data_IF_303656664626
#
_entry.id   IF_303656664626
#
_cell.length_a   1.000
_cell.length_b   1.000
_cell.length_c   1.000
_cell.angle_alpha   90.00
_cell.angle_beta   90.00
_cell.angle_gamma   90.00
#
_symmetry.space_group_name_H-M   'P 1'
#
loop_
_entity.id
_entity.type
_entity.pdbx_description
1 polymer ?
#
# COMPACT_ATOMS: atom_id res chain seq x y z
N UNK A 1 -3.13 -12.09 -0.92
CA UNK A 1 -4.40 -11.35 -0.99
C UNK A 1 -4.38 -10.13 0.40
N UNK A 2 -3.81 -10.34 1.15
CA UNK A 2 -3.98 -9.70 2.67
C UNK A 2 -3.42 -8.71 2.68
N UNK A 3 -2.34 -8.25 1.78
CA UNK A 3 -1.85 -6.81 1.46
C UNK A 3 -2.93 -6.33 0.64
N UNK A 4 -3.37 -6.55 0.00
CA UNK A 4 -4.72 -5.55 -0.96
C UNK A 4 -5.70 -5.10 -0.13
N UNK A 5 -5.67 -6.13 0.35
CA UNK A 5 -6.98 -5.72 1.82
C UNK A 5 -6.63 -4.73 2.72
N UNK A 6 -5.75 -4.70 3.22
CA UNK A 6 -4.72 -3.77 4.68
C UNK A 6 -4.85 -2.31 3.67
N UNK A 7 -4.11 -2.27 2.52
CA UNK A 7 -4.42 -0.88 1.53
C UNK A 7 -5.51 -0.37 2.05
N UNK A 8 -6.78 -1.09 1.33
CA UNK A 8 -8.02 -0.94 0.61
C UNK A 8 -8.40 -0.46 2.07
N UNK A 9 -8.31 -1.31 2.90
CA UNK A 9 -9.00 -0.59 4.73
C UNK A 9 -8.18 0.58 5.54
N UNK A 10 -7.05 0.78 4.38
CA UNK A 10 -6.34 1.81 4.93
C UNK A 10 -6.76 3.05 4.34
N UNK A 11 -6.95 3.02 2.83
CA UNK A 11 -7.46 4.35 1.74
C UNK A 11 -8.69 4.60 3.06
N UNK A 12 -9.64 3.66 2.42
CA UNK A 12 -11.14 4.05 3.04
C UNK A 12 -10.96 4.69 4.65
N UNK A 13 -9.77 4.78 5.30
CA UNK A 13 -9.57 5.31 6.60
C UNK A 13 -8.89 7.19 6.56
N UNK A 14 -7.80 6.80 5.94
CA UNK A 14 -6.78 7.68 5.21
C UNK A 14 -6.89 8.45 4.04
N UNK A 15 -7.87 8.47 3.30
CA UNK A 15 -7.70 8.87 2.05
C UNK A 15 -6.70 8.76 0.78
N UNK A 16 -5.66 8.02 1.40
CA UNK A 16 -5.03 7.49 0.15
C UNK A 16 -3.37 6.90 1.30
N UNK A 17 -2.93 6.37 0.10
CA UNK A 17 -1.81 5.13 0.75
C UNK A 17 -0.37 5.82 -0.26
N UNK A 18 0.90 6.07 0.57
CA UNK A 18 2.11 6.22 0.34
C UNK A 18 3.51 5.32 0.88
N UNK A 19 4.58 5.78 -0.13
CA UNK A 19 5.62 4.95 0.56
C UNK A 19 5.90 4.78 1.92
N UNK A 20 5.39 6.22 2.43
CA UNK A 20 5.99 5.64 3.94
C UNK A 20 4.87 4.84 5.33
N UNK A 21 3.76 4.77 4.37
CA UNK A 21 2.81 3.88 5.40
C UNK A 21 2.98 2.68 5.46
N UNK A 22 4.27 2.12 4.29
CA UNK A 22 4.70 0.70 4.42
C UNK A 22 5.44 1.10 5.44
N UNK A 23 6.16 1.88 6.33
CA UNK A 23 7.31 1.72 7.06
C UNK A 23 6.41 2.36 8.39
N UNK A 24 5.05 3.15 8.34
CA UNK A 24 4.60 3.33 9.71
C UNK A 24 3.47 2.35 9.83
N UNK A 25 2.68 1.88 9.16
CA UNK A 25 1.66 0.93 9.27
C UNK A 25 2.25 -0.46 10.22
N UNK A 26 1.76 -0.70 11.47
CA UNK A 26 2.33 -1.97 11.51
C UNK A 26 1.37 -2.97 10.96
N UNK A 27 1.01 -3.19 10.54
CA UNK A 27 0.10 -3.91 9.51
C UNK A 27 0.76 -4.69 8.88
N UNK A 28 1.81 -3.58 7.35
CA UNK A 28 2.49 -3.45 6.53
C UNK A 28 3.61 -4.07 7.17
N UNK A 29 3.77 -3.48 7.66
CA UNK A 29 4.91 -3.64 8.47
C UNK A 29 5.60 -5.44 8.64
N UNK A 30 4.35 -6.24 9.62
CA UNK A 30 4.61 -7.24 9.98
C UNK A 30 4.41 -8.36 9.01
N UNK A 31 4.02 -7.56 7.85
CA UNK A 31 3.93 -8.25 6.05
C UNK A 31 5.47 -7.44 5.06
N UNK A 32 6.42 -7.19 5.95
CA UNK A 32 8.23 -6.98 5.28
C UNK A 32 7.82 -5.52 4.54
N UNK A 33 6.80 -4.64 5.14
CA UNK A 33 7.17 -3.35 4.64
C UNK A 33 7.31 -2.87 3.22
N UNK A 34 8.06 -2.05 3.15
CA UNK A 34 8.41 -1.44 1.68
C UNK A 34 9.51 -1.74 1.27
N UNK A 35 10.66 -2.75 1.56
CA UNK A 35 11.31 -3.56 0.66
C UNK A 35 10.43 -4.79 0.00
N UNK A 36 9.05 -5.52 1.26
CA UNK A 36 8.37 -6.72 0.65
C UNK A 36 7.33 -6.39 -0.48
N UNK A 37 7.30 -4.71 -0.61
CA UNK A 37 6.72 -4.19 -1.96
C UNK A 37 7.25 -3.98 -3.13
N UNK A 38 8.72 -3.74 -2.94
CA UNK A 38 9.72 -3.67 -4.08
C UNK A 38 10.09 -4.79 -4.60
N UNK A 39 10.10 -5.85 -3.75
CA UNK A 39 10.53 -7.37 -4.20
C UNK A 39 9.23 -7.49 -5.07
N UNK A 40 7.91 -7.43 -4.80
CA UNK A 40 7.03 -7.79 -5.60
C UNK A 40 6.87 -7.38 -6.84
N UNK A 41 6.97 -5.91 -6.51
CA UNK A 41 6.46 -4.37 -7.61
C UNK A 41 7.01 -4.33 -8.73
N UNK A 42 8.23 -4.11 -7.58
CA UNK A 42 9.81 -3.19 -8.44
C UNK A 42 9.67 -1.80 -8.52
N UNK A 43 10.26 -1.20 -10.31
CA UNK A 43 9.76 0.10 -10.28
C UNK A 43 8.23 0.09 -10.47
N UNK A 44 7.15 -0.64 -10.75
CA UNK A 44 5.59 -0.44 -10.48
C UNK A 44 4.90 -0.47 -9.66
N UNK A 45 6.02 -0.25 -8.52
CA UNK A 45 5.05 -0.20 -6.81
C UNK A 45 3.92 1.18 -6.94
N UNK A 46 4.85 2.23 -7.35
CA UNK A 46 4.48 3.51 -7.38
C UNK A 46 3.51 3.88 -8.40
N UNK A 47 3.16 3.27 -9.39
CA UNK A 47 2.26 3.14 -10.47
C UNK A 47 0.93 2.39 -9.71
N UNK A 48 1.04 1.56 -9.26
CA UNK A 48 0.09 0.80 -8.17
C UNK A 48 -0.75 1.24 -7.18
N UNK A 49 0.33 1.73 -6.63
CA UNK A 49 -0.35 2.78 -5.40
C UNK A 49 -1.13 4.18 -5.97
N UNK A 50 -0.73 4.39 -6.50
CA UNK A 50 -1.66 5.72 -7.63
C UNK A 50 -2.40 4.93 -8.01
N UNK A 51 -2.45 3.99 -9.10
CA UNK A 51 -4.16 3.50 -9.66
C UNK A 51 -4.92 3.06 -8.40
N UNK A 52 -4.41 2.17 -6.81
CA UNK A 52 -5.45 1.73 -6.07
C UNK A 52 -5.91 2.76 -5.22
N UNK A 53 -5.08 4.24 -5.42
CA UNK A 53 -5.53 5.39 -4.77
C UNK A 53 -6.78 6.37 -5.18
N UNK A 54 -6.47 5.99 -6.67
CA UNK A 54 -7.83 6.57 -7.24
C UNK A 54 -9.14 5.87 -7.38
N UNK A 55 -8.43 4.69 -7.39
CA UNK A 55 -10.05 3.71 -7.46
C UNK A 55 -10.93 3.58 -6.35
N UNK A 56 -9.94 3.82 -5.42
CA UNK A 56 -10.01 3.43 -3.64
C UNK A 56 -10.61 4.43 -2.94
N UNK A 57 -10.82 5.35 -3.21
CA UNK A 57 -10.85 6.98 -2.74
C UNK A 57 -11.91 7.56 -3.41
N UNK A 58 -12.82 6.90 -4.87
CA UNK A 58 -13.93 7.32 -5.54
C UNK A 58 -15.00 6.39 -4.94
#
# INVERSE_FOLDING_TARGET
>A
MKWLTIIKDHIGASVSIGPDDFEYNQLLMQKGGLFSAYQAFGDGLNGIMTELNEVLSA
#
